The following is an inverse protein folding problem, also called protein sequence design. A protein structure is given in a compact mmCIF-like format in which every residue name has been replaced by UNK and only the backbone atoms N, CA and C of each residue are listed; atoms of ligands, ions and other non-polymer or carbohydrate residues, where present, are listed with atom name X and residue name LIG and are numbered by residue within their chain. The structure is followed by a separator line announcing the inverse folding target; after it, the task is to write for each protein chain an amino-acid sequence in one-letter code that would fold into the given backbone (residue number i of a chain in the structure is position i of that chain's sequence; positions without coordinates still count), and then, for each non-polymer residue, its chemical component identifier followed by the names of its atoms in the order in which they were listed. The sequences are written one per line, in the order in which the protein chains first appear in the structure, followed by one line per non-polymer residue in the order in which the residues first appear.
data_IF_989247035911
#
_entry.id   IF_989247035911
#
_cell.length_a   1.000
_cell.length_b   1.000
_cell.length_c   1.000
_cell.angle_alpha   90.00
_cell.angle_beta   90.00
_cell.angle_gamma   90.00
#
_symmetry.space_group_name_H-M   'P 1'
#
loop_
_entity.id
_entity.type
_entity.pdbx_description
1 polymer ?
#
# COMPACT_ATOMS: atom_id res chain seq x y z
N UNK A 1 -23.90 1.88 -4.97
CA UNK A 1 -22.33 1.32 -4.81
C UNK A 1 -22.88 -0.16 -6.09
N UNK A 2 -21.76 -0.21 -7.05
CA UNK A 2 -21.69 -1.91 -7.46
C UNK A 2 -20.93 -2.40 -6.77
N UNK A 3 -21.36 -4.33 -6.82
CA UNK A 3 -20.60 -4.78 -6.42
C UNK A 3 -19.06 -5.08 -6.19
N UNK A 4 -18.38 -4.62 -7.36
CA UNK A 4 -17.12 -4.23 -6.80
C UNK A 4 -16.23 -3.29 -5.80
N UNK A 5 -17.10 -2.09 -6.15
CA UNK A 5 -16.96 -0.98 -4.88
C UNK A 5 -17.24 -1.36 -3.75
N UNK A 6 -17.90 -1.95 -3.38
CA UNK A 6 -18.69 -2.81 -2.06
C UNK A 6 -17.89 -3.45 -1.61
N UNK A 7 -17.00 -4.49 -1.97
CA UNK A 7 -15.81 -5.50 -2.11
C UNK A 7 -15.05 -4.54 -1.40
N UNK A 8 -14.61 -3.68 -2.03
CA UNK A 8 -13.09 -2.84 -1.64
C UNK A 8 -13.49 -2.09 -0.66
N UNK A 9 -14.68 -1.66 -0.70
CA UNK A 9 -15.10 -0.92 1.08
C UNK A 9 -15.27 -1.56 2.00
N UNK A 10 -15.42 -2.78 2.13
CA UNK A 10 -15.25 -3.84 2.98
C UNK A 10 -13.82 -4.17 3.67
N UNK A 11 -12.83 -4.72 2.38
CA UNK A 11 -11.92 -4.62 2.34
C UNK A 11 -10.79 -3.91 3.12
N UNK A 12 -11.28 -2.20 2.24
CA UNK A 12 -10.67 -1.38 3.17
C UNK A 12 -10.85 -0.86 4.74
N UNK A 13 -11.93 -0.71 4.77
CA UNK A 13 -12.99 -1.19 6.52
C UNK A 13 -12.05 -1.92 6.95
N UNK A 14 -11.80 -3.16 6.62
CA UNK A 14 -11.04 -4.28 7.67
C UNK A 14 -9.16 -3.77 7.61
N UNK A 15 -9.11 -3.97 6.71
CA UNK A 15 -7.42 -2.56 6.62
C UNK A 15 -7.31 -1.82 7.59
N UNK A 16 -8.49 -0.75 7.60
CA UNK A 16 -8.30 0.45 8.42
C UNK A 16 -8.51 -0.15 10.33
N UNK A 17 -9.47 -1.05 10.35
CA UNK A 17 -9.37 -1.53 11.41
C UNK A 17 -8.02 -2.69 11.67
N UNK A 18 -7.20 -2.61 11.07
CA UNK A 18 -5.86 -3.65 11.61
C UNK A 18 -6.30 -4.79 11.88
N UNK A 19 -7.55 -5.56 10.49
CA UNK A 19 -7.96 -6.77 10.51
C UNK A 19 -7.20 -7.44 9.72
N UNK A 20 -6.31 -7.36 9.15
CA UNK A 20 -6.01 -7.95 8.28
C UNK A 20 -6.12 -9.49 7.53
N UNK A 21 -6.37 -10.70 8.21
CA UNK A 21 -6.83 -11.89 8.05
C UNK A 21 -8.33 -11.74 7.33
N UNK A 22 -9.15 -10.87 8.08
CA UNK A 22 -10.68 -10.96 8.01
C UNK A 22 -10.41 -9.88 6.41
N UNK A 23 -9.82 -9.07 6.12
CA UNK A 23 -9.84 -8.35 4.72
C UNK A 23 -8.98 -9.93 3.90
N UNK A 24 -8.19 -10.46 4.13
CA UNK A 24 -8.19 -11.74 3.35
C UNK A 24 -8.89 -12.47 2.66
N UNK A 25 -9.45 -13.08 4.19
CA UNK A 25 -11.03 -14.34 3.85
C UNK A 25 -11.85 -13.52 3.24
N UNK A 26 -12.12 -12.06 3.29
CA UNK A 26 -13.18 -11.70 2.21
C UNK A 26 -12.99 -11.54 0.86
N UNK A 27 -11.55 -11.36 0.95
CA UNK A 27 -11.38 -11.15 -0.86
C UNK A 27 -11.38 -12.69 -1.74
N UNK A 28 -10.70 -13.64 -0.69
CA UNK A 28 -10.70 -14.96 -0.97
C UNK A 28 -12.19 -15.58 -1.06
N UNK A 29 -13.13 -15.17 -0.58
CA UNK A 29 -14.54 -15.45 -1.20
C UNK A 29 -15.11 -15.20 -2.13
N UNK A 30 -14.66 -13.66 -2.78
CA UNK A 30 -14.89 -12.83 -3.55
C UNK A 30 -14.62 -13.50 -4.92
N UNK A 31 -13.29 -13.95 -4.68
CA UNK A 31 -12.75 -14.83 -5.83
C UNK A 31 -13.76 -15.86 -6.91
N UNK A 32 -13.68 -15.52 -8.17
CA UNK A 32 -13.89 -16.76 -8.58
C UNK A 32 -12.79 -17.75 -9.03
N UNK A 33 -13.38 -19.00 -8.61
CA UNK A 33 -11.93 -19.68 -8.64
C UNK A 33 -11.89 -20.13 -10.55
N UNK A 34 -10.70 -20.22 -10.79
CA UNK A 34 -9.82 -20.37 -12.25
C UNK A 34 -10.07 -19.33 -13.22
N UNK A 35 -10.77 -18.27 -13.12
CA UNK A 35 -10.71 -17.24 -14.10
C UNK A 35 -9.84 -16.37 -14.04
N UNK A 36 -9.25 -16.26 -15.21
CA UNK A 36 -7.78 -15.44 -15.11
C UNK A 36 -8.15 -13.96 -15.63
N UNK A 37 -9.11 -13.13 -15.14
CA UNK A 37 -9.60 -11.55 -15.32
C UNK A 37 -8.27 -10.79 -14.76
N UNK A 38 -8.89 -9.08 -15.40
CA UNK A 38 -7.82 -8.33 -14.51
C UNK A 38 -8.23 -8.03 -12.91
N UNK A 39 -9.38 -8.35 -12.63
CA UNK A 39 -10.15 -8.18 -11.21
C UNK A 39 -9.99 -9.12 -10.27
N UNK A 40 -9.66 -10.28 -10.62
CA UNK A 40 -9.43 -11.15 -10.06
C UNK A 40 -7.27 -11.51 -9.88
N UNK A 41 -7.07 -11.10 -10.89
CA UNK A 41 -5.27 -10.30 -11.12
C UNK A 41 -5.06 -9.08 -9.94
N UNK A 42 -6.17 -8.12 -9.48
CA UNK A 42 -6.56 -7.18 -8.96
C UNK A 42 -6.46 -7.81 -6.98
N UNK A 43 -7.55 -8.37 -7.66
CA UNK A 43 -8.13 -9.09 -6.12
C UNK A 43 -6.81 -10.07 -5.29
N UNK A 44 -5.72 -10.54 -6.23
CA UNK A 44 -4.84 -11.27 -5.76
C UNK A 44 -3.54 -10.18 -5.21
N UNK A 45 -3.59 -8.84 -5.54
CA UNK A 45 -2.84 -7.72 -5.20
C UNK A 45 -3.45 -7.42 -3.80
N UNK A 46 -5.19 -7.73 -3.79
CA UNK A 46 -5.42 -6.44 -2.47
C UNK A 46 -5.02 -7.80 -1.22
N UNK A 47 -4.73 -9.20 -1.58
CA UNK A 47 -4.28 -9.86 -0.27
C UNK A 47 -2.83 -9.99 -0.02
N UNK A 48 -1.92 -9.63 -1.41
CA UNK A 48 -0.65 -9.09 -0.92
C UNK A 48 -0.57 -8.06 0.24
N UNK A 49 -1.23 -6.48 -0.56
CA UNK A 49 -1.39 -5.49 0.65
C UNK A 49 -2.02 -5.63 2.18
N UNK A 50 -2.92 -6.58 2.23
CA UNK A 50 -2.74 -6.49 3.29
C UNK A 50 -1.53 -7.33 3.92
N UNK A 51 -0.86 -8.41 3.56
CA UNK A 51 0.47 -8.55 4.37
C UNK A 51 1.32 -7.54 4.67
N UNK A 52 1.43 -6.85 3.52
CA UNK A 52 2.47 -5.83 3.61
C UNK A 52 1.85 -4.48 4.73
N UNK A 53 0.79 -4.83 4.66
CA UNK A 53 0.28 -3.09 5.69
C UNK A 53 0.44 -3.83 6.85
N UNK A 54 0.40 -5.17 7.10
CA UNK A 54 0.32 -6.07 8.71
C UNK A 54 2.29 -5.63 8.84
N UNK A 55 2.76 -5.78 8.25
CA UNK A 55 4.59 -5.81 8.70
C UNK A 55 4.25 -4.58 8.62
N UNK A 56 3.70 -3.44 7.68
CA UNK A 56 4.13 -1.82 7.96
C UNK A 56 3.92 -0.99 9.28
N UNK A 57 2.48 -2.01 9.85
CA UNK A 57 2.39 -1.45 10.99
C UNK A 57 2.90 -2.16 12.23
N UNK A 58 3.54 -3.47 12.27
CA UNK A 58 4.44 -4.08 13.05
C UNK A 58 5.71 -3.07 12.57
N UNK A 59 6.12 -2.17 12.28
CA UNK A 59 7.35 -1.23 11.73
C UNK A 59 8.70 -1.82 11.93
N UNK A 60 8.15 -3.54 10.94
CA UNK A 60 9.45 -4.03 10.83
C UNK A 60 10.36 -3.87 10.43
N UNK A 61 10.38 -2.41 8.93
CA UNK A 61 11.02 -1.96 8.46
C UNK A 61 11.98 -1.28 8.90
N UNK A 62 11.93 -1.00 10.70
CA UNK A 62 13.19 -0.38 11.36
C UNK A 62 13.97 -1.41 11.95
N UNK A 63 13.75 -2.19 12.28
CA UNK A 63 14.19 -3.47 13.07
C UNK A 63 15.48 -3.93 12.42
N UNK A 64 15.28 -4.20 10.85
CA UNK A 64 16.29 -4.88 9.83
C UNK A 64 17.64 -4.12 9.69
N UNK A 65 17.70 -3.20 9.78
CA UNK A 65 18.86 -2.05 10.07
C UNK A 65 20.15 -2.88 11.00
N UNK A 66 20.04 -3.38 11.94
CA UNK A 66 21.63 -3.74 12.65
C UNK A 66 21.19 -5.52 12.79
N UNK A 67 20.99 -5.76 12.00
CA UNK A 67 20.60 -7.30 11.53
C UNK A 67 21.41 -7.79 9.91
N UNK A 68 21.67 -6.94 9.71
CA UNK A 68 21.24 -6.67 8.04
C UNK A 68 22.89 -7.54 7.23
N UNK A 69 23.39 -8.20 8.00
CA UNK A 69 24.78 -8.98 7.21
C UNK A 69 24.39 -10.18 6.79
N UNK A 70 23.11 -10.69 6.21
CA UNK A 70 22.88 -12.17 5.72
C UNK A 70 21.45 -11.98 5.48
N UNK A 71 20.64 -11.13 5.22
CA UNK A 71 19.35 -11.57 4.63
C UNK A 71 19.03 -10.55 3.34
N UNK A 72 18.72 -10.98 2.21
CA UNK A 72 18.71 -10.70 1.17
C UNK A 72 17.60 -9.51 0.97
N UNK A 73 17.67 -8.54 -0.15
CA UNK A 73 17.01 -7.37 -0.12
C UNK A 73 15.37 -7.59 -0.45
N UNK A 74 15.13 -7.53 0.61
CA UNK A 74 13.45 -8.14 0.54
C UNK A 74 13.04 -6.77 1.54
N UNK A 75 13.35 -5.38 1.63
CA UNK A 75 13.10 -4.55 2.75
C UNK A 75 11.45 -4.42 2.18
N UNK A 76 10.32 -3.77 2.93
CA UNK A 76 8.98 -3.44 3.31
C UNK A 76 9.36 -2.44 1.94
N UNK A 77 10.04 -2.03 1.66
CA UNK A 77 10.03 -0.98 0.90
C UNK A 77 10.28 -1.62 -0.39
N UNK A 78 11.03 -2.46 -1.01
CA UNK A 78 11.24 -2.78 -2.07
C UNK A 78 9.99 -3.81 -2.10
N UNK A 79 9.44 -4.74 -1.47
CA UNK A 79 7.57 -5.25 -1.48
C UNK A 79 6.76 -4.42 -2.38
N UNK A 80 6.35 -2.71 -1.58
CA UNK A 80 5.69 -1.66 -2.02
C UNK A 80 5.91 -1.23 -3.49
N UNK A 81 7.45 -1.04 -3.91
CA UNK A 81 8.07 -1.02 -5.30
C UNK A 81 7.79 -1.83 -6.26
N UNK A 82 7.45 -3.33 -5.72
CA UNK A 82 7.67 -4.00 -6.62
C UNK A 82 6.16 -4.68 -7.14
N UNK A 83 5.12 -4.46 -6.26
CA UNK A 83 3.59 -4.02 -6.10
C UNK A 83 3.17 -3.28 -6.94
N UNK A 84 3.67 -2.02 -6.98
CA UNK A 84 3.44 -0.83 -7.90
C UNK A 84 3.82 -0.93 -9.31
N UNK A 85 4.87 -1.84 -9.40
CA UNK A 85 5.25 -2.17 -10.62
C UNK A 85 4.30 -2.99 -11.25
N UNK A 86 4.15 -4.22 -10.62
CA UNK A 86 2.67 -5.05 -11.32
C UNK A 86 1.29 -4.68 -11.15
N UNK A 87 1.14 -3.60 -10.47
CA UNK A 87 -0.50 -3.12 -10.74
C UNK A 87 -0.34 -2.14 -12.30
N UNK A 88 1.01 -1.73 -12.04
CA UNK A 88 1.36 -0.61 -13.52
C UNK A 88 0.90 -1.81 -14.35
N UNK A 89 1.57 -2.86 -14.95
CA UNK A 89 1.27 -3.63 -16.03
C UNK A 89 -0.50 -3.89 -16.08
N UNK A 90 -0.82 -4.16 -14.41
CA UNK A 90 -2.24 -4.74 -14.99
C UNK A 90 -3.25 -3.65 -15.25
N UNK A 91 -2.58 -2.53 -14.76
CA UNK A 91 -3.37 -1.58 -15.60
C UNK A 91 -3.08 -1.34 -17.12
N UNK A 92 -1.96 -1.41 -17.33
CA UNK A 92 -1.53 -1.36 -18.81
C UNK A 92 -2.43 -2.52 -19.53
N UNK A 93 -2.72 -3.60 -18.70
CA UNK A 93 -3.19 -4.95 -19.75
C UNK A 93 -4.88 -4.69 -19.57
N UNK A 94 -5.66 -3.91 -19.19
CA UNK A 94 -6.83 -3.61 -18.65
C UNK A 94 -7.69 -3.15 -20.63
N UNK A 95 -8.33 -4.24 -20.74
CA UNK A 95 -9.18 -3.90 -21.87
C UNK A 95 -10.13 -3.03 -22.03
N UNK A 96 -11.09 -2.50 -22.72
CA UNK A 96 -11.81 -1.59 -23.18
C UNK A 96 -13.54 -1.59 -22.25
N UNK A 97 -13.57 -2.43 -21.21
CA UNK A 97 -14.58 -3.03 -20.50
C UNK A 97 -14.95 -2.03 -19.64
N UNK A 98 -16.14 -2.28 -19.04
CA UNK A 98 -16.77 -1.25 -18.23
C UNK A 98 -15.88 -1.50 -16.48
N UNK A 99 -15.81 -3.00 -16.35
CA UNK A 99 -15.03 -3.40 -15.54
C UNK A 99 -13.70 -3.25 -15.60
N UNK A 100 -12.92 -2.97 -16.53
CA UNK A 100 -11.51 -3.15 -17.06
C UNK A 100 -11.11 -1.72 -16.49
N UNK A 101 -12.27 -0.25 -16.92
CA UNK A 101 -11.67 0.85 -16.81
C UNK A 101 -11.56 1.54 -15.31
N UNK A 102 -12.53 0.52 -14.51
CA UNK A 102 -12.60 0.27 -12.87
C UNK A 102 -11.27 0.15 -12.28
N UNK A 103 -11.10 -1.19 -12.46
CA UNK A 103 -9.81 -2.33 -12.02
C UNK A 103 -8.52 -0.82 -12.41
N UNK A 104 -8.61 0.00 -13.52
CA UNK A 104 -7.41 1.04 -13.67
C UNK A 104 -7.20 1.96 -13.10
N UNK A 105 -8.71 2.46 -12.52
CA UNK A 105 -8.52 3.24 -11.78
C UNK A 105 -8.14 2.92 -9.83
N UNK A 106 -8.75 1.85 -9.71
CA UNK A 106 -8.27 1.19 -8.22
C UNK A 106 -7.10 0.97 -8.22
N UNK A 107 -6.21 0.64 -9.10
CA UNK A 107 -4.97 0.38 -9.64
C UNK A 107 -4.58 1.74 -9.38
N UNK A 108 -4.71 2.60 -9.89
CA UNK A 108 -4.03 3.68 -9.73
C UNK A 108 -4.35 4.67 -8.48
N UNK A 109 -4.94 4.44 -7.55
CA UNK A 109 -5.90 4.80 -6.41
C UNK A 109 -4.61 4.27 -5.16
N UNK A 110 -4.64 2.61 -5.62
CA UNK A 110 -3.61 2.08 -4.69
C UNK A 110 -2.11 2.28 -5.03
N UNK A 111 -1.64 2.65 -6.23
CA UNK A 111 -0.18 3.38 -6.47
C UNK A 111 -0.16 4.21 -5.58
N UNK A 112 -1.11 5.31 -5.69
CA UNK A 112 -0.61 6.69 -5.13
C UNK A 112 -0.62 6.15 -3.60
N UNK A 113 -1.18 5.29 -3.05
CA UNK A 113 -1.01 5.41 -1.77
C UNK A 113 -0.26 3.87 -1.23
N UNK A 114 0.56 3.47 -2.25
CA UNK A 114 2.05 2.70 -2.08
C UNK A 114 2.65 3.54 -1.94
N UNK A 115 2.73 4.65 -3.13
CA UNK A 115 3.92 5.67 -2.83
C UNK A 115 3.95 6.24 -1.71
N UNK A 116 2.74 6.68 -0.88
CA UNK A 116 2.48 7.71 0.76
C UNK A 116 3.00 6.88 1.25
N UNK A 117 2.35 5.09 1.32
CA UNK A 117 3.44 4.30 2.40
C UNK A 117 4.94 4.39 2.30
N UNK A 118 5.58 4.47 0.68
CA UNK A 118 7.03 4.05 0.77
C UNK A 118 7.47 5.29 1.48
N UNK A 119 6.96 6.67 1.09
CA UNK A 119 7.19 8.55 1.62
C UNK A 119 7.27 8.03 3.41
N UNK A 120 6.48 7.44 4.14
CA UNK A 120 6.01 7.60 5.35
C UNK A 120 7.08 6.73 5.94
N UNK A 121 8.05 5.27 4.95
CA UNK A 121 8.89 4.36 5.68
C UNK A 121 10.01 5.13 5.77
N UNK A 122 10.49 6.03 4.87
CA UNK A 122 11.38 7.27 4.93
C UNK A 122 11.59 8.39 6.21
N UNK A 123 10.21 8.80 6.17
CA UNK A 123 9.97 9.79 7.72
C UNK A 123 10.11 9.02 8.48
N UNK A 124 9.58 7.79 8.85
CA UNK A 124 10.18 6.72 10.11
C UNK A 124 11.14 6.34 10.45
N UNK A 125 12.10 6.46 9.28
CA UNK A 125 13.25 5.77 9.18
C UNK A 125 13.95 7.39 9.93
N UNK A 126 14.24 8.45 8.95
CA UNK A 126 14.21 9.82 9.37
C UNK A 126 14.45 9.89 11.09
N UNK A 127 13.18 10.15 11.63
CA UNK A 127 12.73 10.36 12.82
C UNK A 127 13.44 9.38 13.73
N UNK A 128 13.76 7.76 13.44
CA UNK A 128 14.35 6.80 14.45
C UNK A 128 15.74 6.95 14.48
N UNK A 129 16.41 7.91 13.05
CA UNK A 129 18.10 8.10 13.40
C UNK A 129 17.60 9.20 13.88
N UNK A 130 17.34 10.56 13.64
CA UNK A 130 17.17 11.68 14.99
C UNK A 130 16.98 11.46 16.17
N UNK A 131 16.13 10.64 16.41
CA UNK A 131 15.70 10.21 18.07
C UNK A 131 17.18 9.20 18.65
N UNK A 132 17.76 8.54 17.78
CA UNK A 132 19.01 8.42 18.48
C UNK A 132 20.22 9.11 18.95
N UNK A 133 19.73 10.88 17.99
CA UNK A 133 21.00 11.97 18.77
C UNK A 133 20.06 12.44 19.76
N UNK A 134 20.69 12.55 21.25
CA UNK A 134 20.37 13.66 22.45
C UNK A 134 19.58 14.61 22.09
N UNK A 135 19.80 15.68 20.82
CA UNK A 135 19.10 16.88 20.79
C UNK A 135 18.33 16.62 19.21
N UNK A 136 16.96 16.71 20.22
CA UNK A 136 16.03 16.85 18.66
C UNK A 136 15.35 18.29 18.08
N UNK A 137 15.52 17.99 16.94
CA UNK A 137 15.19 19.83 16.29
C UNK A 137 13.54 19.64 15.97
N UNK A 138 12.80 19.84 16.85
CA UNK A 138 11.28 19.40 16.60
C UNK A 138 10.99 20.25 14.87
N UNK A 139 11.21 21.55 14.73
CA UNK A 139 11.35 21.90 13.59
C UNK A 139 11.71 21.35 12.50
N UNK A 140 12.77 21.08 12.51
CA UNK A 140 12.80 19.82 11.41
C UNK A 140 12.26 18.69 10.96
N UNK A 141 11.75 17.82 11.92
CA UNK A 141 10.67 17.00 12.36
C UNK A 141 9.65 17.05 11.01
N UNK A 142 9.26 18.65 11.90
CA UNK A 142 7.70 19.51 11.33
C UNK A 142 7.72 19.68 9.94
N UNK A 143 8.83 20.22 9.27
CA UNK A 143 8.93 20.02 8.36
C UNK A 143 9.44 19.34 7.15
N UNK A 144 9.92 18.01 7.85
CA UNK A 144 9.63 16.52 7.38
C UNK A 144 8.27 16.24 6.87
N UNK A 145 7.48 16.32 8.17
CA UNK A 145 6.29 15.90 7.56
C UNK A 145 5.40 16.76 6.67
N UNK A 146 5.25 18.22 7.13
CA UNK A 146 5.11 19.29 5.72
C UNK A 146 5.61 18.54 4.64
N UNK A 147 6.42 18.36 4.31
CA UNK A 147 7.02 17.92 3.02
C UNK A 147 6.67 16.50 2.16
N UNK A 148 5.80 15.71 3.47
CA UNK A 148 5.32 14.46 3.10
C UNK A 148 3.81 14.80 2.69
N UNK A 149 3.23 15.29 3.57
CA UNK A 149 1.95 15.99 3.13
C UNK A 149 1.53 16.78 2.10
N UNK A 150 2.27 17.53 1.51
CA UNK A 150 2.09 18.29 0.42
C UNK A 150 2.73 17.40 -0.61
N UNK A 151 3.66 16.31 -0.63
CA UNK A 151 3.83 15.61 -1.75
C UNK A 151 2.90 14.89 -2.14
N UNK A 152 1.56 14.47 -1.20
CA UNK A 152 0.78 13.88 -1.45
C UNK A 152 -0.49 14.16 -1.57
N UNK A 153 -0.77 15.47 -1.19
CA UNK A 153 -2.27 16.02 -0.94
C UNK A 153 -2.95 15.93 -2.31
N UNK A 154 -2.25 16.15 -3.27
CA UNK A 154 -2.85 15.97 -4.44
C UNK A 154 -3.57 14.64 -4.62
N UNK A 155 -2.72 13.76 -4.59
CA UNK A 155 -3.22 12.46 -4.83
C UNK A 155 -4.47 11.70 -4.15
N UNK A 156 -4.59 12.23 -3.34
CA UNK A 156 -5.76 11.99 -2.20
C UNK A 156 -7.26 12.45 -2.60
N UNK A 157 -7.28 13.72 -4.28
CA UNK A 157 -8.56 14.92 -3.60
C UNK A 157 -9.39 13.94 -4.63
N UNK A 158 -9.38 12.57 -5.74
CA UNK A 158 -10.50 11.92 -6.30
C UNK A 158 -9.97 10.44 -5.81
N UNK A 159 -10.46 9.89 -4.58
CA UNK A 159 -10.54 8.64 -4.28
C UNK A 159 -11.57 7.75 -4.63
N UNK A 160 -11.91 7.71 -5.98
CA UNK A 160 -13.22 6.81 -6.62
C UNK A 160 -13.08 5.45 -5.47
N UNK A 161 -13.46 5.42 -4.61
CA UNK A 161 -13.75 4.18 -4.45
C UNK A 161 -15.07 3.89 -4.50
#
# INVERSE_FOLDING_TARGET
MEKEDEILYIYFTHISQLCFEKAKEHIEREKEPKSVTPWNTFLNFLQQLALAEKSYIEIGFLQNKHKSFLRKDNSLRSVYESMKNDLKKLEDNCRQSMLDKRVQNYCQNITQFLNARINLIDLYEKIYNVGLNKQLRYIELQNLIETVIKRNELGFTDISL
#
